data_IF_643128996084
#
_entry.id   IF_643128996084
#
_cell.length_a   1.000
_cell.length_b   1.000
_cell.length_c   1.000
_cell.angle_alpha   90.00
_cell.angle_beta   90.00
_cell.angle_gamma   90.00
#
_symmetry.space_group_name_H-M   'P 1'
#
loop_
_entity.id
_entity.type
_entity.pdbx_description
1 polymer ?
#
# COMPACT_ATOMS: atom_id res chain seq x y z
N UNK A 1 22.95 -11.70 6.43
CA UNK A 1 22.30 -12.40 5.29
C UNK A 1 23.46 -12.07 3.43
N UNK A 2 24.31 -13.15 3.80
CA UNK A 2 25.36 -12.55 2.39
C UNK A 2 25.03 -13.35 1.17
N UNK A 3 23.65 -12.84 0.60
CA UNK A 3 23.45 -13.71 -0.65
C UNK A 3 23.68 -13.06 -1.63
N UNK A 4 24.10 -13.37 -2.84
CA UNK A 4 24.65 -12.56 -3.84
C UNK A 4 23.86 -11.59 -4.35
N UNK A 5 23.93 -10.86 -4.88
CA UNK A 5 22.92 -9.13 -5.15
C UNK A 5 22.03 -9.72 -6.45
N UNK A 6 22.06 -10.70 -7.58
CA UNK A 6 21.00 -11.03 -8.11
C UNK A 6 20.09 -11.93 -7.23
N UNK A 7 20.46 -12.96 -6.89
CA UNK A 7 19.44 -13.65 -5.50
C UNK A 7 18.86 -13.40 -4.85
N UNK A 8 19.36 -11.81 -4.18
CA UNK A 8 18.43 -11.16 -3.31
C UNK A 8 17.27 -10.07 -3.80
N UNK A 9 17.94 -9.95 -5.91
CA UNK A 9 16.59 -9.18 -6.75
C UNK A 9 15.67 -10.59 -7.11
N UNK A 10 16.20 -11.45 -7.74
CA UNK A 10 15.05 -12.30 -7.01
C UNK A 10 13.78 -12.54 -6.22
N UNK A 11 14.48 -12.48 -5.06
CA UNK A 11 13.67 -12.74 -3.56
C UNK A 11 12.76 -12.17 -3.80
N UNK A 12 13.18 -10.55 -4.13
CA UNK A 12 12.58 -9.58 -4.02
C UNK A 12 11.34 -9.69 -4.25
N UNK A 13 11.62 -10.02 -6.09
CA UNK A 13 10.83 -9.91 -6.90
C UNK A 13 9.65 -10.88 -6.87
N UNK A 14 9.95 -11.93 -6.18
CA UNK A 14 8.74 -13.02 -6.25
C UNK A 14 7.92 -12.78 -4.83
N UNK A 15 8.82 -12.47 -3.71
CA UNK A 15 7.82 -11.57 -2.69
C UNK A 15 6.86 -10.79 -3.43
N UNK A 16 7.10 -9.76 -4.27
CA UNK A 16 6.16 -8.87 -4.85
C UNK A 16 5.06 -9.41 -5.87
N UNK A 17 5.56 -10.86 -6.82
CA UNK A 17 5.03 -11.48 -7.48
C UNK A 17 3.95 -12.37 -6.70
N UNK A 18 4.34 -12.38 -5.68
CA UNK A 18 3.06 -13.31 -4.59
C UNK A 18 2.02 -12.55 -4.22
N UNK A 19 2.64 -11.39 -3.74
CA UNK A 19 1.69 -10.25 -2.88
C UNK A 19 0.58 -10.05 -4.26
N UNK A 20 0.84 -9.92 -5.63
CA UNK A 20 0.11 -9.47 -6.80
C UNK A 20 -0.60 -10.48 -6.59
N UNK A 21 -0.16 -11.64 -6.77
CA UNK A 21 -0.84 -12.91 -7.40
C UNK A 21 -2.57 -13.19 -5.97
N UNK A 22 -1.72 -12.95 -4.75
CA UNK A 22 -2.66 -12.92 -4.11
C UNK A 22 -4.11 -11.92 -4.08
N UNK A 23 -3.61 -10.62 -3.86
CA UNK A 23 -4.43 -9.52 -4.19
C UNK A 23 -5.70 -9.86 -5.73
N UNK A 24 -4.82 -10.14 -6.81
CA UNK A 24 -5.51 -10.53 -7.90
C UNK A 24 -6.83 -11.58 -7.89
N UNK A 25 -6.25 -12.64 -7.20
CA UNK A 25 -7.10 -13.71 -6.51
C UNK A 25 -8.28 -12.98 -5.42
N UNK A 26 -8.68 -11.79 -5.37
CA UNK A 26 -9.30 -11.55 -4.40
C UNK A 26 -8.64 -11.38 -2.87
N UNK A 27 -8.11 -12.08 -2.54
CA UNK A 27 -7.09 -12.44 -1.08
C UNK A 27 -6.28 -11.28 -0.50
N UNK A 28 -6.71 -11.25 0.83
CA UNK A 28 -5.81 -10.20 1.72
C UNK A 28 -4.12 -10.67 1.96
N UNK A 29 -3.35 -9.90 2.00
CA UNK A 29 -1.82 -10.04 2.12
C UNK A 29 -1.44 -9.33 3.41
N UNK A 30 -1.22 -10.34 4.92
CA UNK A 30 -0.48 -9.32 6.06
C UNK A 30 0.86 -9.88 6.43
N UNK A 31 1.50 -8.59 6.66
CA UNK A 31 2.90 -8.58 6.92
C UNK A 31 3.07 -8.55 8.00
N UNK A 32 3.36 -9.08 8.83
CA UNK A 32 3.63 -8.66 10.04
C UNK A 32 4.39 -7.40 10.52
N UNK A 33 4.46 -6.81 11.90
CA UNK A 33 4.75 -5.45 11.45
C UNK A 33 4.79 -4.33 10.78
N UNK A 34 4.66 -5.06 9.74
CA UNK A 34 4.92 -4.14 8.37
C UNK A 34 3.65 -3.37 8.13
N UNK A 35 2.42 -3.87 7.96
CA UNK A 35 0.85 -3.74 7.60
C UNK A 35 0.69 -4.53 6.61
N UNK A 36 -0.61 -4.36 6.12
CA UNK A 36 -1.83 -5.24 5.05
C UNK A 36 -2.17 -4.97 3.69
N UNK A 37 -2.05 -5.54 2.79
CA UNK A 37 -2.50 -5.09 1.87
C UNK A 37 -4.22 -6.15 1.45
N UNK A 38 -4.78 -5.33 0.68
CA UNK A 38 -6.42 -5.58 0.29
C UNK A 38 -7.26 -4.90 -0.95
N UNK A 39 -7.46 -5.46 -0.96
CA UNK A 39 -8.82 -4.65 -2.29
C UNK A 39 -10.15 -4.68 -1.44
N UNK A 40 -10.25 -3.86 -2.27
CA UNK A 40 -11.73 -2.92 -1.47
C UNK A 40 -12.39 -2.79 -2.87
N UNK A 41 -13.60 -2.90 -3.24
CA UNK A 41 -14.86 -2.58 -4.04
C UNK A 41 -15.06 -1.06 -4.18
N UNK A 42 -15.34 -0.16 -5.15
CA UNK A 42 -16.19 0.91 -4.75
C UNK A 42 -16.89 0.79 -5.50
N UNK A 43 -18.31 1.39 -5.25
CA UNK A 43 -19.37 1.51 -6.26
C UNK A 43 -19.48 2.70 -6.67
N UNK A 44 -20.11 3.15 -7.71
CA UNK A 44 -20.71 4.23 -8.39
C UNK A 44 -20.85 5.43 -7.48
N UNK A 45 -20.41 6.34 -7.82
CA UNK A 45 -20.64 7.48 -7.12
C UNK A 45 -20.76 9.16 -8.32
N UNK A 46 -21.13 10.33 -8.03
CA UNK A 46 -20.39 11.31 -8.51
C UNK A 46 -19.55 11.88 -8.39
N UNK A 47 -18.58 12.35 -9.33
CA UNK A 47 -17.66 13.14 -9.00
C UNK A 47 -17.82 14.70 -9.35
N UNK A 48 -16.83 15.56 -9.26
CA UNK A 48 -16.97 16.73 -10.16
C UNK A 48 -15.19 16.55 -10.51
N UNK A 49 -15.13 17.54 -11.81
CA UNK A 49 -14.31 17.60 -12.73
C UNK A 49 -13.53 18.89 -11.59
N UNK A 50 -12.49 18.77 -11.42
CA UNK A 50 -11.54 19.47 -10.76
C UNK A 50 -11.54 21.37 -11.16
N UNK A 51 -11.47 21.30 -12.49
CA UNK A 51 -11.45 22.41 -13.22
C UNK A 51 -11.97 22.90 -13.75
N UNK A 52 -13.69 22.49 -14.38
CA UNK A 52 -15.25 22.86 -14.41
C UNK A 52 -16.15 22.92 -13.33
N UNK A 53 -15.95 22.16 -12.11
CA UNK A 53 -16.86 21.69 -11.11
C UNK A 53 -18.31 20.89 -11.71
N UNK A 54 -18.50 20.64 -13.13
CA UNK A 54 -19.41 19.46 -13.19
C UNK A 54 -19.09 18.57 -12.87
N UNK A 55 -20.38 17.73 -12.80
CA UNK A 55 -20.71 16.65 -12.15
C UNK A 55 -20.67 15.22 -13.31
N UNK A 56 -19.75 14.12 -12.83
CA UNK A 56 -18.98 13.11 -13.45
C UNK A 56 -19.36 11.93 -12.85
N UNK A 57 -19.69 10.77 -13.76
CA UNK A 57 -20.03 9.56 -13.02
C UNK A 57 -18.55 9.30 -12.51
N UNK A 58 -18.51 8.33 -11.54
CA UNK A 58 -16.96 7.66 -11.48
C UNK A 58 -17.30 6.35 -11.38
N UNK A 59 -16.73 5.42 -12.20
CA UNK A 59 -17.42 4.45 -12.63
C UNK A 59 -17.27 3.35 -11.22
N UNK A 60 -17.93 1.94 -11.23
CA UNK A 60 -17.71 1.34 -10.06
C UNK A 60 -16.11 0.35 -10.61
N UNK A 61 -15.05 0.07 -9.45
CA UNK A 61 -14.19 -0.52 -9.56
C UNK A 61 -13.62 -0.92 -8.12
N UNK A 62 -12.11 -1.85 -8.52
CA UNK A 62 -11.84 -2.83 -7.48
C UNK A 62 -10.24 -1.52 -7.21
N UNK A 63 -10.21 -1.35 -6.08
CA UNK A 63 -8.99 -1.23 -5.42
C UNK A 63 -7.70 -1.53 -4.89
N UNK A 64 -6.82 -1.58 -5.09
CA UNK A 64 -5.58 -1.84 -4.11
C UNK A 64 -5.38 -0.70 -2.71
N UNK A 65 -5.72 -1.09 -1.36
CA UNK A 65 -5.63 -0.58 -0.16
C UNK A 65 -4.18 -0.99 0.39
N UNK A 66 -3.40 -0.72 0.56
CA UNK A 66 -2.23 -1.10 1.82
C UNK A 66 -2.68 -0.43 3.16
N UNK A 67 -2.34 -0.63 4.24
CA UNK A 67 -2.82 -0.37 5.68
C UNK A 67 -1.68 -0.38 6.39
N UNK A 68 -0.99 0.37 6.64
CA UNK A 68 0.44 0.09 7.86
C UNK A 68 0.20 -0.37 9.06
N UNK A 69 0.88 -1.16 9.65
CA UNK A 69 0.87 -1.73 11.24
C UNK A 69 0.78 -0.15 11.76
N UNK A 70 0.33 -0.57 13.20
CA UNK A 70 0.70 0.45 14.49
C UNK A 70 1.78 0.80 14.41
N UNK A 71 3.03 -0.45 14.79
CA UNK A 71 4.54 -0.38 15.10
C UNK A 71 5.01 0.44 13.74
N UNK A 72 4.98 0.24 12.53
CA UNK A 72 5.57 0.73 11.59
C UNK A 72 5.15 2.34 11.40
N UNK A 73 3.80 2.64 11.86
CA UNK A 73 3.19 3.94 12.25
C UNK A 73 4.43 4.72 13.41
N UNK A 74 4.10 4.19 14.55
CA UNK A 74 4.92 4.17 15.22
C UNK A 74 6.82 4.94 14.95
N UNK A 75 7.42 3.70 14.38
CA UNK A 75 8.76 3.68 14.32
C UNK A 75 8.71 5.05 13.19
N UNK A 76 8.40 5.52 12.18
CA UNK A 76 7.71 6.45 11.33
C UNK A 76 7.42 7.65 11.77
N UNK A 77 6.46 8.24 12.70
CA UNK A 77 6.78 9.14 13.77
C UNK A 77 7.78 9.36 14.91
N UNK A 78 8.52 8.19 15.42
CA UNK A 78 9.12 8.54 16.75
C UNK A 78 10.59 9.24 15.60
N UNK A 79 10.91 9.08 14.72
CA UNK A 79 11.90 9.70 13.61
C UNK A 79 11.82 11.35 13.72
N UNK A 80 10.62 11.91 13.16
CA UNK A 80 10.20 13.29 13.37
C UNK A 80 10.36 13.28 14.81
N UNK A 81 10.22 12.78 15.55
CA UNK A 81 10.43 13.64 17.04
C UNK A 81 11.54 13.72 17.30
N UNK A 82 12.10 12.40 17.30
CA UNK A 82 13.87 13.12 17.39
C UNK A 82 14.93 13.66 16.54
N UNK A 83 14.32 14.00 15.11
CA UNK A 83 14.91 15.41 14.83
C UNK A 83 14.32 16.56 14.95
N UNK A 84 13.34 16.60 15.58
CA UNK A 84 12.59 17.93 16.35
C UNK A 84 13.52 18.60 17.37
N UNK A 85 14.03 17.42 17.85
CA UNK A 85 14.58 17.50 19.39
C UNK A 85 16.55 17.48 19.45
N UNK A 86 16.83 17.19 18.29
CA UNK A 86 18.14 17.47 17.58
C UNK A 86 18.31 19.03 16.40
N UNK A 87 17.57 19.81 16.16
CA UNK A 87 17.54 20.92 15.67
C UNK A 87 17.22 22.31 16.44
#
# INVERSE_FOLDING_TARGET
MGLPRNESAELVELVLKEITGSLERGLSVKLSSFGSFGIREKGERIGRNPKTGEEVPITPRRVLVFRASNIMKEQVNNTLTKKNAAS
#
